data_IF_396982242386
#
_entry.id   IF_396982242386
#
_cell.length_a   1.000
_cell.length_b   1.000
_cell.length_c   1.000
_cell.angle_alpha   90.00
_cell.angle_beta   90.00
_cell.angle_gamma   90.00
#
_symmetry.space_group_name_H-M   'P 1'
#
loop_
_entity.id
_entity.type
_entity.pdbx_description
1 polymer ?
#
# COMPACT_ATOMS: atom_id res chain seq x y z
N UNK A 1 -33.35 -42.40 -0.75
CA UNK A 1 -33.79 -43.43 -0.85
C UNK A 1 -33.27 -43.75 0.71
N UNK A 2 -34.64 -43.34 1.82
CA UNK A 2 -34.22 -43.21 2.97
C UNK A 2 -35.02 -45.36 3.73
N UNK A 3 -34.06 -46.27 4.14
CA UNK A 3 -34.08 -47.59 4.34
C UNK A 3 -34.32 -46.81 5.85
N UNK A 4 -35.77 -47.42 5.72
CA UNK A 4 -36.25 -48.26 7.56
C UNK A 4 -35.55 -47.38 8.83
N UNK A 5 -36.42 -46.58 9.55
CA UNK A 5 -36.16 -46.23 10.96
C UNK A 5 -37.86 -47.21 11.52
N UNK A 6 -38.02 -47.99 10.84
CA UNK A 6 -39.55 -48.51 11.87
C UNK A 6 -38.64 -49.74 12.34
N UNK A 7 -38.38 -50.06 13.90
CA UNK A 7 -38.78 -51.14 14.39
C UNK A 7 -39.66 -51.57 14.07
N UNK A 8 -39.62 -52.70 13.55
CA UNK A 8 -40.86 -53.69 13.00
C UNK A 8 -42.18 -53.40 14.06
N UNK A 9 -43.18 -52.65 13.94
CA UNK A 9 -44.50 -52.72 14.30
C UNK A 9 -45.42 -53.39 13.36
N UNK A 10 -45.84 -54.98 13.72
CA UNK A 10 -46.91 -55.13 12.22
C UNK A 10 -48.29 -54.22 12.57
N UNK A 11 -48.61 -54.19 10.80
CA UNK A 11 -49.86 -53.44 11.10
C UNK A 11 -50.92 -53.97 11.43
N UNK A 12 -50.73 -55.19 11.67
CA UNK A 12 -52.12 -55.89 12.52
C UNK A 12 -52.48 -55.60 14.14
N UNK A 13 -51.86 -55.05 14.27
CA UNK A 13 -51.39 -54.47 16.03
C UNK A 13 -51.69 -52.72 16.44
N UNK A 14 -51.37 -52.44 15.53
CA UNK A 14 -51.15 -51.08 15.67
C UNK A 14 -52.45 -49.60 15.28
N UNK A 15 -53.73 -49.60 16.63
CA UNK A 15 -55.12 -48.67 16.05
C UNK A 15 -54.58 -47.68 15.32
N UNK A 16 -55.31 -47.19 14.66
CA UNK A 16 -55.47 -45.84 13.61
C UNK A 16 -54.62 -44.68 14.74
N UNK A 17 -55.26 -44.47 15.81
CA UNK A 17 -55.19 -43.24 16.39
C UNK A 17 -53.46 -43.66 17.16
N UNK A 18 -52.84 -44.88 17.39
CA UNK A 18 -51.62 -44.94 17.64
C UNK A 18 -50.31 -44.81 16.53
N UNK A 19 -50.36 -44.82 15.83
CA UNK A 19 -50.41 -44.18 14.65
C UNK A 19 -50.22 -42.75 14.27
N UNK A 20 -51.45 -42.65 14.35
CA UNK A 20 -51.22 -40.99 14.28
C UNK A 20 -50.14 -40.07 15.52
N UNK A 21 -50.39 -40.71 16.90
CA UNK A 21 -49.36 -40.56 17.73
C UNK A 21 -48.27 -40.35 17.23
N UNK A 22 -47.74 -41.56 16.72
CA UNK A 22 -46.51 -41.87 16.43
C UNK A 22 -46.03 -41.13 15.39
N UNK A 23 -46.88 -40.62 14.57
CA UNK A 23 -46.71 -39.89 13.18
C UNK A 23 -46.29 -38.16 13.68
N UNK A 24 -46.83 -38.03 14.64
CA UNK A 24 -46.90 -36.88 15.44
C UNK A 24 -45.53 -36.22 16.00
N UNK A 25 -45.47 -37.21 17.14
CA UNK A 25 -43.97 -37.49 18.06
C UNK A 25 -42.96 -37.37 16.80
N UNK A 26 -42.83 -37.94 15.83
CA UNK A 26 -41.92 -38.59 15.27
C UNK A 26 -41.55 -36.79 14.18
N UNK A 27 -43.08 -36.03 14.10
CA UNK A 27 -42.77 -34.93 13.27
C UNK A 27 -42.29 -33.78 14.07
N UNK A 28 -42.53 -33.81 15.36
CA UNK A 28 -42.14 -32.72 16.78
C UNK A 28 -40.43 -33.36 16.99
N UNK A 29 -40.10 -34.51 16.87
CA UNK A 29 -38.65 -34.97 17.09
C UNK A 29 -37.56 -34.21 16.19
N UNK A 30 -38.09 -34.24 14.55
CA UNK A 30 -37.80 -33.94 13.48
C UNK A 30 -37.50 -32.32 13.60
N UNK A 31 -38.85 -31.63 14.35
CA UNK A 31 -38.78 -29.92 14.02
C UNK A 31 -38.10 -29.59 15.36
N UNK A 32 -37.80 -30.13 15.79
CA UNK A 32 -36.84 -29.79 17.30
C UNK A 32 -35.61 -30.52 17.42
N UNK A 33 -34.97 -30.81 15.95
CA UNK A 33 -33.57 -31.35 16.12
C UNK A 33 -33.63 -32.40 17.20
N UNK A 34 -34.58 -33.37 17.38
CA UNK A 34 -34.74 -33.98 18.60
C UNK A 34 -34.03 -33.94 20.05
N UNK A 35 -34.36 -32.77 20.04
CA UNK A 35 -34.11 -32.14 21.76
C UNK A 35 -34.89 -32.72 22.86
N UNK A 36 -34.17 -32.81 23.77
CA UNK A 36 -34.91 -33.31 25.00
C UNK A 36 -34.41 -33.05 25.94
N UNK A 37 -34.17 -33.29 27.75
CA UNK A 37 -33.52 -33.75 28.70
C UNK A 37 -32.47 -34.87 28.95
N UNK A 38 -32.53 -35.65 28.00
CA UNK A 38 -31.86 -36.97 27.97
C UNK A 38 -31.95 -37.51 26.36
N UNK A 39 -30.56 -37.87 25.92
CA UNK A 39 -31.07 -38.93 24.37
C UNK A 39 -32.14 -39.21 24.65
N UNK A 40 -32.59 -39.03 23.72
CA UNK A 40 -34.00 -39.89 22.95
C UNK A 40 -33.96 -41.47 22.47
N UNK A 41 -34.96 -42.13 23.60
CA UNK A 41 -34.51 -43.43 23.36
C UNK A 41 -34.67 -44.51 21.62
N UNK A 42 -35.30 -43.30 21.13
CA UNK A 42 -35.31 -43.68 19.54
C UNK A 42 -33.74 -43.58 18.46
N UNK A 43 -32.95 -42.79 19.28
CA UNK A 43 -31.94 -42.58 18.60
C UNK A 43 -30.58 -43.77 18.12
N UNK A 44 -30.47 -43.96 17.08
CA UNK A 44 -29.63 -44.59 16.38
C UNK A 44 -28.12 -44.06 16.20
N UNK A 45 -27.24 -44.87 16.15
CA UNK A 45 -25.85 -44.37 15.70
C UNK A 45 -26.20 -43.48 14.65
N UNK A 46 -25.29 -41.89 14.47
CA UNK A 46 -25.39 -41.26 13.35
C UNK A 46 -26.59 -39.92 13.67
N UNK A 47 -27.28 -40.49 15.18
CA UNK A 47 -28.52 -39.20 15.18
C UNK A 47 -27.90 -38.10 16.25
N UNK A 48 -28.20 -36.88 14.99
CA UNK A 48 -27.35 -35.30 16.09
C UNK A 48 -28.80 -35.48 16.89
N UNK A 49 -28.72 -34.88 18.50
CA UNK A 49 -29.81 -34.21 18.95
C UNK A 49 -29.47 -33.40 19.94
N UNK A 50 -30.13 -32.37 20.79
CA UNK A 50 -30.03 -31.48 21.34
C UNK A 50 -30.49 -31.88 23.05
N UNK A 51 -29.74 -31.61 23.97
CA UNK A 51 -29.92 -31.37 24.87
C UNK A 51 -30.23 -29.93 25.77
N UNK A 52 -31.52 -29.94 26.24
CA UNK A 52 -32.23 -28.84 26.25
C UNK A 52 -33.07 -28.24 27.44
N UNK A 53 -31.97 -28.82 29.19
CA UNK A 53 -32.63 -29.32 29.88
C UNK A 53 -31.82 -27.96 31.25
N UNK A 54 -30.41 -27.24 30.59
CA UNK A 54 -30.39 -26.40 30.78
C UNK A 54 -29.63 -24.95 30.31
N UNK A 55 -29.08 -24.48 30.79
CA UNK A 55 -28.11 -22.91 30.15
C UNK A 55 -26.44 -23.55 30.43
N UNK A 56 -25.49 -23.41 29.23
CA UNK A 56 -26.47 -23.66 28.06
C UNK A 56 -27.23 -24.86 27.36
N UNK A 57 -28.12 -24.68 26.16
CA UNK A 57 -27.98 -26.16 25.48
C UNK A 57 -26.72 -26.74 25.23
N UNK A 58 -26.50 -28.15 25.14
CA UNK A 58 -25.51 -29.15 24.08
C UNK A 58 -26.18 -29.70 23.14
N UNK A 59 -24.92 -29.16 21.98
CA UNK A 59 -25.55 -30.46 20.97
C UNK A 59 -24.51 -31.59 20.77
N UNK A 60 -25.36 -32.49 20.77
CA UNK A 60 -24.74 -34.10 20.55
C UNK A 60 -24.50 -35.15 19.21
N UNK A 61 -23.72 -35.74 19.17
CA UNK A 61 -23.68 -36.57 18.15
C UNK A 61 -23.73 -38.09 18.41
N UNK A 62 -24.61 -38.79 18.89
CA UNK A 62 -24.81 -40.24 18.83
C UNK A 62 -24.32 -41.33 18.42
N UNK A 63 -22.82 -41.38 18.56
CA UNK A 63 -22.34 -42.55 17.75
C UNK A 63 -22.61 -44.05 17.41
N UNK A 64 -23.43 -44.52 18.41
CA UNK A 64 -23.97 -46.04 18.55
C UNK A 64 -23.51 -46.36 20.03
N UNK A 65 -22.43 -45.95 20.52
CA UNK A 65 -21.72 -46.30 22.12
C UNK A 65 -22.03 -45.06 23.16
N UNK A 66 -21.38 -43.89 22.64
CA UNK A 66 -21.83 -42.57 23.82
C UNK A 66 -22.40 -41.43 23.12
N UNK A 67 -22.33 -40.31 23.27
CA UNK A 67 -23.01 -38.61 23.03
C UNK A 67 -21.71 -38.05 22.60
N UNK A 68 -21.39 -37.85 21.97
CA UNK A 68 -20.19 -37.10 21.64
C UNK A 68 -20.57 -35.49 21.10
N UNK A 69 -19.87 -34.48 22.45
CA UNK A 69 -20.38 -33.42 22.65
C UNK A 69 -19.99 -32.77 20.87
N UNK A 70 -20.68 -31.70 20.57
CA UNK A 70 -20.33 -31.19 18.93
C UNK A 70 -19.97 -29.74 19.77
N UNK A 71 -21.00 -28.81 20.14
CA UNK A 71 -21.17 -27.95 20.96
C UNK A 71 -22.13 -27.48 21.63
N UNK A 72 -21.90 -26.24 22.29
CA UNK A 72 -22.96 -25.71 23.36
C UNK A 72 -23.32 -24.65 22.48
N UNK A 73 -24.84 -23.99 22.72
CA UNK A 73 -25.42 -22.91 22.25
C UNK A 73 -26.27 -22.35 23.53
N UNK A 74 -25.94 -21.11 23.95
CA UNK A 74 -26.70 -20.41 24.69
C UNK A 74 -27.93 -19.81 24.43
N UNK A 75 -29.20 -20.07 25.10
CA UNK A 75 -29.84 -19.57 24.21
C UNK A 75 -30.20 -17.64 25.04
N UNK A 76 -30.18 -17.81 26.28
CA UNK A 76 -29.64 -16.31 26.51
C UNK A 76 -28.75 -15.62 25.98
N UNK A 77 -27.75 -15.53 25.90
CA UNK A 77 -26.49 -15.06 24.90
C UNK A 77 -26.44 -14.71 23.50
N UNK A 78 -27.06 -16.18 22.58
CA UNK A 78 -27.19 -16.11 21.54
C UNK A 78 -26.07 -16.49 20.76
N UNK A 79 -25.11 -17.45 21.78
CA UNK A 79 -23.34 -17.80 21.45
C UNK A 79 -23.59 -19.10 21.38
N UNK A 80 -23.11 -19.85 20.44
CA UNK A 80 -22.71 -21.05 19.87
C UNK A 80 -21.16 -21.29 20.07
N UNK A 81 -20.80 -22.31 20.50
CA UNK A 81 -19.66 -22.77 21.13
C UNK A 81 -18.82 -24.15 20.82
N UNK A 82 -18.11 -23.99 19.75
CA UNK A 82 -17.97 -25.47 19.10
C UNK A 82 -16.68 -26.16 20.04
N UNK A 83 -17.37 -27.44 20.46
CA UNK A 83 -16.03 -28.33 21.42
C UNK A 83 -14.99 -28.58 20.60
N UNK A 84 -14.05 -27.91 20.51
CA UNK A 84 -13.08 -28.61 19.90
C UNK A 84 -11.84 -29.62 20.53
N UNK A 85 -11.96 -31.12 20.22
CA UNK A 85 -11.10 -31.81 21.45
C UNK A 85 -9.71 -31.87 21.07
N UNK A 86 -9.40 -31.18 22.32
CA UNK A 86 -8.05 -31.33 22.27
C UNK A 86 -6.59 -29.82 21.92
N UNK A 87 -6.91 -29.53 23.29
CA UNK A 87 -5.00 -28.23 23.22
C UNK A 87 -4.14 -27.50 21.97
N UNK A 88 -4.67 -26.33 22.30
CA UNK A 88 -3.29 -25.38 21.71
C UNK A 88 -3.52 -25.58 20.43
N UNK A 89 -4.66 -25.37 19.59
CA UNK A 89 -4.37 -24.54 18.09
C UNK A 89 -3.58 -23.24 18.08
N UNK A 90 -2.27 -23.21 17.45
CA UNK A 90 -1.71 -22.13 17.48
C UNK A 90 -2.57 -21.11 16.47
N UNK A 91 -2.94 -21.56 16.25
CA UNK A 91 -4.07 -20.93 15.01
C UNK A 91 -5.09 -19.65 15.76
N UNK A 92 -5.31 -20.05 16.80
CA UNK A 92 -6.04 -19.01 17.74
C UNK A 92 -5.31 -17.98 18.35
N UNK A 93 -3.69 -18.43 18.22
CA UNK A 93 -2.65 -17.21 18.48
C UNK A 93 -2.91 -16.35 17.23
N UNK A 94 -2.70 -16.52 16.35
CA UNK A 94 -2.43 -16.49 14.90
C UNK A 94 -3.89 -15.67 14.80
N UNK A 95 -5.01 -15.69 15.00
CA UNK A 95 -6.14 -14.90 15.01
C UNK A 95 -5.94 -14.10 16.02
N UNK A 96 -5.64 -14.32 17.07
CA UNK A 96 -5.61 -12.97 18.20
C UNK A 96 -4.97 -12.26 17.73
N UNK A 97 -3.59 -12.19 17.35
CA UNK A 97 -2.74 -11.20 16.55
C UNK A 97 -3.15 -10.54 15.31
N UNK A 98 -4.20 -10.78 14.79
CA UNK A 98 -4.91 -10.18 13.81
C UNK A 98 -6.00 -9.09 14.10
N UNK A 99 -6.31 -9.51 15.31
CA UNK A 99 -7.62 -8.15 16.13
C UNK A 99 -8.43 -7.34 14.72
N UNK A 100 -9.17 -9.14 14.47
CA UNK A 100 -10.51 -8.69 13.52
C UNK A 100 -11.49 -7.89 13.89
N UNK A 101 -12.44 -7.03 13.43
CA UNK A 101 -13.47 -6.20 13.93
C UNK A 101 -14.89 -6.65 13.48
N UNK A 102 -15.69 -5.97 13.77
CA UNK A 102 -17.17 -6.67 13.23
C UNK A 102 -17.05 -6.29 11.44
N UNK A 103 -17.38 -7.58 10.56
CA UNK A 103 -17.17 -7.32 9.41
C UNK A 103 -16.10 -8.00 8.31
N UNK A 104 -15.09 -7.93 9.04
CA UNK A 104 -13.68 -8.75 9.16
C UNK A 104 -14.25 -9.97 7.74
N UNK A 105 -13.74 -10.17 6.76
CA UNK A 105 -13.43 -11.41 6.41
C UNK A 105 -12.33 -12.17 6.78
N UNK A 106 -11.83 -12.87 7.49
CA UNK A 106 -11.34 -14.13 7.18
C UNK A 106 -10.72 -14.94 6.35
N UNK A 107 -9.70 -15.62 5.65
CA UNK A 107 -9.74 -16.32 4.42
C UNK A 107 -8.68 -17.87 5.33
N UNK A 108 -9.15 -18.86 5.35
CA UNK A 108 -7.60 -19.61 5.57
C UNK A 108 -7.41 -20.41 3.92
N UNK A 109 -6.49 -19.98 4.12
CA UNK A 109 -5.40 -20.51 2.56
C UNK A 109 -4.05 -20.97 2.74
N UNK A 110 -3.50 -21.70 2.49
CA UNK A 110 -1.86 -22.42 2.67
C UNK A 110 -1.77 -23.02 4.24
N UNK A 111 -3.04 -23.59 4.74
CA UNK A 111 -2.74 -23.84 6.30
C UNK A 111 -2.39 -22.46 7.57
N UNK A 112 -3.07 -21.49 6.87
CA UNK A 112 -3.12 -20.41 8.07
C UNK A 112 -4.19 -19.26 7.35
N UNK A 113 -3.94 -18.22 8.70
CA UNK A 113 -5.72 -17.87 8.57
C UNK A 113 -4.97 -16.52 8.21
N UNK A 114 -5.30 -15.99 7.27
CA UNK A 114 -4.87 -14.57 6.70
C UNK A 114 -5.79 -13.81 6.20
N UNK A 115 -5.42 -12.84 6.84
CA UNK A 115 -6.47 -11.46 6.74
C UNK A 115 -6.35 -10.82 5.22
N UNK A 116 -6.93 -10.95 4.25
CA UNK A 116 -7.31 -10.71 3.12
C UNK A 116 -6.49 -9.00 2.66
N UNK A 117 -5.39 -9.49 2.30
CA UNK A 117 -4.32 -7.82 2.22
C UNK A 117 -5.26 -7.32 0.86
N UNK A 118 -5.72 -6.16 0.95
CA UNK A 118 -6.30 -5.13 0.36
C UNK A 118 -7.72 -4.73 0.06
N UNK A 119 -8.11 -4.88 1.51
CA UNK A 119 -9.50 -3.74 1.44
C UNK A 119 -10.05 -2.69 2.91
N UNK A 120 -8.91 -3.17 3.95
CA UNK A 120 -8.90 -2.20 5.25
C UNK A 120 -7.80 -1.68 5.82
N UNK A 121 -6.36 -2.54 5.10
CA UNK A 121 -5.48 -2.42 5.56
C UNK A 121 -4.56 -0.92 4.70
N UNK A 122 -4.98 0.69 5.55
CA UNK A 122 -4.34 1.35 5.19
C UNK A 122 -2.91 0.99 4.12
N UNK A 123 -2.15 1.66 3.31
CA UNK A 123 -0.69 1.23 2.73
C UNK A 123 -0.02 1.23 4.03
N UNK A 124 0.51 -0.41 4.11
CA UNK A 124 1.78 -0.99 4.94
C UNK A 124 3.10 0.31 4.70
N UNK A 125 3.55 0.54 3.73
CA UNK A 125 4.58 1.37 3.20
C UNK A 125 4.09 2.69 2.91
N UNK A 126 4.05 3.68 2.91
CA UNK A 126 3.49 5.33 2.68
C UNK A 126 4.59 5.85 1.90
N UNK A 127 5.48 5.27 1.24
CA UNK A 127 6.48 5.45 0.61
C UNK A 127 6.01 4.66 -0.87
N UNK A 128 6.13 5.44 -2.23
CA UNK A 128 5.41 5.41 -3.30
C UNK A 128 7.20 4.90 -3.77
N UNK A 129 7.05 3.56 -4.67
CA UNK A 129 8.10 2.63 -5.60
C UNK A 129 9.69 2.37 -4.54
N UNK A 130 9.30 2.01 -3.28
CA UNK A 130 10.68 2.12 -2.60
C UNK A 130 11.26 1.70 -2.46
N UNK A 131 11.39 0.27 -3.90
CA UNK A 131 12.37 -0.62 -4.44
C UNK A 131 12.62 -0.36 -5.80
N UNK A 132 12.52 0.62 -6.09
CA UNK A 132 12.87 1.58 -7.35
C UNK A 132 12.06 0.52 -8.18
N UNK A 133 11.70 -0.13 -8.62
CA UNK A 133 10.71 -0.66 -9.49
C UNK A 133 10.27 -0.19 -10.82
N UNK A 134 9.88 0.82 -10.78
CA UNK A 134 8.97 1.84 -11.72
C UNK A 134 9.88 2.72 -12.27
N UNK A 135 10.02 2.64 -13.59
CA UNK A 135 10.66 4.12 -13.83
C UNK A 135 9.88 3.95 -15.15
N UNK A 136 9.17 5.84 -15.45
CA UNK A 136 8.69 6.01 -16.51
C UNK A 136 9.56 6.64 -17.36
N UNK A 137 10.39 7.79 -17.24
CA UNK A 137 11.33 8.47 -17.17
C UNK A 137 12.52 8.25 -17.98
N UNK A 138 13.48 7.88 -17.11
CA UNK A 138 14.63 7.65 -16.93
C UNK A 138 14.99 6.47 -17.98
N UNK A 139 14.29 5.03 -17.81
CA UNK A 139 14.85 3.84 -18.29
C UNK A 139 16.42 4.14 -18.10
N UNK A 140 16.59 3.18 -16.90
CA UNK A 140 17.64 3.45 -16.15
C UNK A 140 19.25 4.65 -16.46
N UNK A 141 18.76 5.90 -17.08
CA UNK A 141 19.75 6.51 -17.02
C UNK A 141 19.74 7.52 -16.51
N UNK A 142 20.37 7.92 -15.80
CA UNK A 142 21.26 8.73 -14.26
C UNK A 142 20.39 9.94 -14.92
N UNK A 143 19.56 10.79 -13.61
CA UNK A 143 19.09 12.55 -14.07
C UNK A 143 20.26 13.27 -13.51
N UNK A 144 20.63 14.48 -13.93
CA UNK A 144 21.16 15.71 -13.31
C UNK A 144 20.87 16.71 -12.77
N UNK A 145 19.93 17.10 -13.41
CA UNK A 145 18.77 18.25 -12.91
C UNK A 145 18.18 18.46 -11.56
N UNK A 146 18.44 19.44 -10.65
CA UNK A 146 17.46 19.52 -9.62
C UNK A 146 16.07 19.32 -9.68
N UNK A 147 15.25 18.65 -8.72
CA UNK A 147 13.73 18.29 -8.63
C UNK A 147 13.53 17.44 -9.74
N UNK A 148 14.42 16.78 -10.66
CA UNK A 148 13.96 15.60 -11.23
C UNK A 148 13.94 14.42 -10.74
N UNK A 149 12.85 13.50 -11.28
CA UNK A 149 12.79 12.19 -10.84
C UNK A 149 13.76 11.17 -11.62
N UNK A 150 14.17 10.72 -10.54
CA UNK A 150 14.96 9.48 -11.40
C UNK A 150 14.58 8.28 -11.45
N UNK A 151 13.56 7.72 -10.59
CA UNK A 151 12.44 7.10 -10.84
C UNK A 151 11.45 7.16 -10.30
N UNK A 152 9.95 6.69 -10.14
CA UNK A 152 8.46 7.30 -9.88
C UNK A 152 8.98 7.54 -7.92
N UNK A 153 8.63 8.85 -8.33
CA UNK A 153 8.74 9.40 -6.80
C UNK A 153 9.96 9.92 -6.10
N UNK A 154 11.13 9.62 -6.29
CA UNK A 154 12.19 9.84 -5.70
C UNK A 154 12.75 10.92 -6.94
N UNK A 155 13.55 11.63 -5.97
CA UNK A 155 14.28 13.25 -7.00
C UNK A 155 15.52 12.96 -6.51
N UNK A 156 16.54 13.79 -7.16
CA UNK A 156 17.57 14.30 -7.06
C UNK A 156 17.35 16.10 -6.55
N UNK A 157 17.36 16.05 -5.52
CA UNK A 157 17.86 17.75 -4.27
C UNK A 157 19.09 18.16 -4.11
N UNK A 158 18.90 19.01 -5.05
CA UNK A 158 20.74 19.94 -4.69
C UNK A 158 20.66 21.33 -5.09
N UNK A 159 21.53 22.00 -4.26
CA UNK A 159 22.08 23.56 -4.51
C UNK A 159 23.21 23.46 -3.73
N UNK A 160 24.56 23.39 -4.47
CA UNK A 160 25.93 23.65 -3.83
C UNK A 160 26.84 23.07 -5.12
N UNK A 161 27.97 23.71 -5.22
CA UNK A 161 28.96 23.85 -5.78
C UNK A 161 29.93 22.88 -7.20
N UNK A 162 28.70 22.11 -6.82
CA UNK A 162 29.56 20.17 -7.23
C UNK A 162 28.83 20.84 -9.10
N UNK A 163 30.09 20.76 -9.88
CA UNK A 163 29.77 20.54 -11.23
C UNK A 163 28.69 19.90 -11.73
N UNK A 164 28.46 18.83 -11.73
CA UNK A 164 27.84 17.95 -11.85
C UNK A 164 27.55 16.76 -10.96
N UNK A 165 26.46 16.26 -10.31
CA UNK A 165 25.89 15.69 -9.55
C UNK A 165 24.80 14.60 -10.54
N UNK A 166 24.64 12.80 -9.74
CA UNK A 166 23.68 12.40 -10.61
C UNK A 166 23.31 11.79 -10.12
N UNK A 167 21.85 11.37 -10.18
CA UNK A 167 21.03 10.75 -8.87
C UNK A 167 21.15 9.29 -10.03
N UNK A 168 21.04 8.03 -10.18
CA UNK A 168 21.06 7.00 -10.79
C UNK A 168 20.58 5.55 -9.95
N UNK A 169 19.31 4.76 -11.08
CA UNK A 169 18.53 3.74 -10.58
C UNK A 169 20.20 2.39 -11.05
N UNK A 170 20.54 1.31 -9.94
CA UNK A 170 21.70 0.66 -9.98
C UNK A 170 21.02 -0.09 -9.29
N UNK A 171 21.81 -1.79 -9.99
CA UNK A 171 21.37 -3.02 -9.32
C UNK A 171 21.32 -2.47 -7.17
N UNK A 172 20.81 -3.41 -6.67
CA UNK A 172 20.72 -3.35 -5.18
C UNK A 172 21.63 -4.36 -4.82
N UNK A 173 22.06 -4.53 -3.42
CA UNK A 173 22.70 -5.10 -2.80
C UNK A 173 21.20 -6.38 -2.26
N UNK A 174 20.02 -6.32 -1.34
CA UNK A 174 19.64 -7.26 -0.46
C UNK A 174 18.17 -7.15 -1.38
N UNK A 175 17.80 -5.91 -2.22
CA UNK A 175 17.00 -6.13 -3.32
C UNK A 175 17.10 -5.84 -4.73
N UNK A 176 16.29 -5.49 -5.38
CA UNK A 176 16.53 -5.76 -6.79
C UNK A 176 17.15 -4.48 -7.41
N UNK A 177 16.90 -3.14 -6.86
CA UNK A 177 17.33 -1.93 -6.82
C UNK A 177 17.74 -1.01 -5.83
N UNK A 178 18.65 -0.63 -6.42
CA UNK A 178 19.29 0.97 -5.33
C UNK A 178 19.37 2.16 -6.08
N UNK A 179 19.27 3.03 -5.43
CA UNK A 179 19.21 4.61 -5.64
C UNK A 179 20.72 5.12 -5.38
N UNK A 180 21.91 5.77 -6.59
CA UNK A 180 22.93 5.85 -6.36
C UNK A 180 23.00 7.45 -6.77
N UNK A 181 23.42 8.11 -5.78
CA UNK A 181 23.82 9.77 -5.78
C UNK A 181 25.46 9.61 -6.26
N UNK A 182 25.55 10.44 -7.30
CA UNK A 182 27.09 10.38 -7.52
C UNK A 182 27.50 11.53 -7.89
N UNK A 183 28.47 12.46 -7.26
CA UNK A 183 29.89 13.53 -7.30
C UNK A 183 30.09 12.82 -8.99
N UNK A 184 29.33 13.47 -10.48
CA UNK A 184 30.36 13.06 -11.65
C UNK A 184 30.74 13.98 -12.15
N UNK A 185 31.18 15.36 -11.79
CA UNK A 185 32.16 16.31 -11.77
C UNK A 185 32.24 17.22 -11.14
N UNK A 186 33.90 17.69 -10.55
CA UNK A 186 33.80 18.98 -9.50
C UNK A 186 33.76 17.90 -8.00
N UNK A 187 33.55 19.18 -7.40
CA UNK A 187 33.14 18.64 -5.99
C UNK A 187 32.97 19.83 -4.96
N UNK A 188 32.23 19.87 -3.95
CA UNK A 188 32.46 20.79 -2.64
C UNK A 188 32.88 20.67 -1.35
N UNK A 189 33.84 20.52 -0.95
CA UNK A 189 34.41 20.55 0.36
C UNK A 189 34.41 21.37 1.19
N UNK A 190 33.64 22.86 0.86
CA UNK A 190 33.77 23.88 1.55
C UNK A 190 32.36 24.32 1.35
N UNK A 191 30.91 23.49 2.47
CA UNK A 191 29.81 23.99 1.78
C UNK A 191 29.44 25.58 1.95
N UNK A 192 28.68 26.50 1.55
CA UNK A 192 28.22 27.45 2.16
C UNK A 192 27.09 26.72 2.84
N UNK A 193 26.57 28.00 3.56
CA UNK A 193 25.89 27.51 4.28
C UNK A 193 24.38 27.50 4.08
N UNK A 194 23.81 27.67 2.55
CA UNK A 194 22.54 27.47 2.21
C UNK A 194 22.85 26.70 0.97
N UNK A 195 24.08 25.73 0.81
CA UNK A 195 24.13 24.73 0.15
C UNK A 195 23.43 23.11 0.88
N UNK A 196 23.46 22.33 -0.06
CA UNK A 196 23.01 21.15 -0.05
C UNK A 196 22.82 20.15 -0.71
N UNK A 197 22.80 18.97 -0.65
CA UNK A 197 22.62 17.59 -1.83
C UNK A 197 21.74 16.23 -0.84
N UNK A 198 20.92 16.19 -1.36
CA UNK A 198 19.90 15.21 -0.90
C UNK A 198 19.27 13.92 -1.88
N UNK A 199 19.22 13.16 -1.89
CA UNK A 199 17.85 11.89 -2.56
C UNK A 199 16.40 12.19 -1.49
N UNK A 200 15.29 12.57 -2.40
CA UNK A 200 14.45 13.11 -1.55
C UNK A 200 13.09 12.63 -2.11
N UNK A 201 12.28 12.11 -1.56
CA UNK A 201 10.82 11.77 -1.64
C UNK A 201 9.64 12.01 -1.00
N UNK A 202 8.35 11.92 -1.65
CA UNK A 202 7.14 12.69 -0.92
C UNK A 202 5.94 11.53 -0.57
N UNK A 203 5.70 11.81 -0.03
CA UNK A 203 4.33 11.08 0.70
C UNK A 203 3.15 11.87 0.72
N UNK A 204 2.15 11.53 0.11
CA UNK A 204 0.37 12.49 -0.15
C UNK A 204 0.36 12.62 1.21
N UNK A 205 -0.75 13.77 1.18
CA UNK A 205 -0.65 13.42 2.42
C UNK A 205 -2.29 12.73 2.80
N UNK A 206 -2.97 11.92 1.91
CA UNK A 206 -4.09 10.98 2.06
C UNK A 206 -3.48 9.99 2.77
N UNK A 207 -2.11 9.70 2.35
CA UNK A 207 -1.62 8.50 2.55
C UNK A 207 -0.76 8.48 3.72
N UNK A 208 -0.62 9.82 4.50
CA UNK A 208 -0.25 10.02 5.75
C UNK A 208 -1.56 10.34 6.93
N UNK A 209 -2.55 10.53 6.58
CA UNK A 209 -3.42 11.16 7.35
C UNK A 209 -3.89 10.53 8.29
N UNK A 210 -3.12 9.03 8.55
CA UNK A 210 -4.01 8.57 9.57
C UNK A 210 -3.03 8.60 10.74
N UNK A 211 -1.53 9.21 10.58
CA UNK A 211 -0.64 10.02 11.35
C UNK A 211 -1.36 10.47 12.40
N UNK A 212 -2.13 11.14 11.92
CA UNK A 212 -2.87 12.43 12.98
C UNK A 212 -1.94 13.34 13.58
N UNK A 213 -0.72 13.81 12.36
CA UNK A 213 -0.11 14.94 12.94
C UNK A 213 -0.19 16.59 13.10
N UNK A 214 0.35 17.00 13.69
CA UNK A 214 -0.39 18.58 14.07
C UNK A 214 -1.66 18.42 15.19
N UNK A 215 -1.93 17.59 15.53
CA UNK A 215 -2.98 17.17 16.85
C UNK A 215 -2.29 16.44 18.16
N UNK A 216 -2.89 16.95 18.78
CA UNK A 216 -3.01 16.15 20.19
C UNK A 216 -2.73 14.45 20.42
N UNK A 217 -3.38 13.94 18.81
CA UNK A 217 -3.59 12.56 18.75
C UNK A 217 -2.32 11.90 17.73
N UNK A 218 -1.88 12.75 17.75
CA UNK A 218 -0.29 12.59 17.04
C UNK A 218 0.71 11.09 16.92
N UNK A 219 -0.20 10.10 15.87
CA UNK A 219 1.00 8.86 15.86
C UNK A 219 2.48 9.21 15.41
N UNK A 220 3.37 7.74 16.28
CA UNK A 220 4.72 8.21 15.55
C UNK A 220 4.96 7.16 14.44
N UNK A 221 5.79 7.41 13.45
CA UNK A 221 6.14 6.37 12.25
C UNK A 221 7.40 6.02 12.65
N UNK A 222 7.96 5.01 11.65
CA UNK A 222 8.76 4.46 11.65
C UNK A 222 9.28 4.37 10.64
N UNK A 223 10.78 4.76 10.07
CA UNK A 223 11.43 4.70 9.22
C UNK A 223 12.62 3.83 9.26
N UNK A 224 12.97 2.95 8.26
CA UNK A 224 14.04 2.10 8.42
C UNK A 224 14.30 1.74 6.38
N UNK A 225 15.17 1.16 6.51
CA UNK A 225 15.89 1.48 5.28
C UNK A 225 17.85 0.66 5.49
N UNK A 226 18.63 0.72 4.05
CA UNK A 226 20.27 0.68 4.09
C UNK A 226 20.58 1.80 3.52
N UNK A 227 21.77 2.17 4.05
CA UNK A 227 22.43 3.62 3.65
C UNK A 227 24.15 2.85 3.14
N UNK A 228 24.81 2.88 2.33
CA UNK A 228 25.85 3.11 1.94
C UNK A 228 26.34 4.46 1.57
N UNK A 229 27.50 5.00 2.33
CA UNK A 229 28.32 6.51 2.02
C UNK A 229 29.44 6.33 1.70
N UNK A 230 29.76 7.31 1.11
CA UNK A 230 31.54 7.18 0.69
C UNK A 230 32.60 7.30 1.67
N UNK A 231 32.07 8.26 2.90
CA UNK A 231 32.77 8.15 3.74
C UNK A 231 32.84 7.70 5.06
N UNK A 232 33.37 7.44 6.17
CA UNK A 232 33.04 7.07 7.60
C UNK A 232 32.60 8.18 8.24
N UNK A 233 31.16 8.48 8.76
CA UNK A 233 30.85 9.68 9.46
C UNK A 233 29.21 9.18 9.92
N UNK A 234 28.68 10.44 10.39
CA UNK A 234 27.48 10.39 10.28
C UNK A 234 26.67 11.39 8.92
N UNK A 235 25.82 10.41 8.60
CA UNK A 235 24.90 11.27 7.82
C UNK A 235 23.16 11.27 8.30
N UNK A 236 22.62 12.36 7.70
CA UNK A 236 21.09 12.74 8.60
C UNK A 236 20.36 12.27 7.27
N UNK A 237 19.01 11.78 8.19
CA UNK A 237 18.05 11.77 7.23
C UNK A 237 16.72 12.53 7.82
N UNK A 238 15.80 13.42 7.43
CA UNK A 238 14.90 14.38 7.81
C UNK A 238 13.91 14.05 7.07
N UNK A 239 12.54 14.14 7.94
CA UNK A 239 11.89 14.52 7.60
C UNK A 239 10.71 15.97 7.45
N UNK A 240 10.23 16.34 6.59
CA UNK A 240 9.92 18.24 6.29
C UNK A 240 8.29 18.07 6.28
N UNK A 241 7.53 18.65 6.07
CA UNK A 241 6.04 19.12 5.90
C UNK A 241 6.40 20.01 4.60
N UNK A 242 4.88 20.05 4.41
CA UNK A 242 4.80 20.48 2.72
C UNK A 242 5.11 21.99 2.76
N UNK A 243 4.97 22.79 4.12
CA UNK A 243 5.03 24.34 3.81
C UNK A 243 6.75 24.69 4.19
N UNK A 244 7.33 23.39 4.56
CA UNK A 244 9.06 23.33 5.44
C UNK A 244 8.82 24.49 6.65
N UNK A 245 8.23 24.37 7.36
CA UNK A 245 8.31 24.87 8.69
C UNK A 245 7.94 23.74 9.97
N UNK A 246 8.13 22.45 9.77
CA UNK A 246 8.42 21.66 10.70
C UNK A 246 9.36 21.12 10.28
N UNK A 247 10.50 20.48 10.81
CA UNK A 247 11.51 18.82 10.43
C UNK A 247 11.55 17.78 11.43
N UNK A 248 12.06 17.04 11.49
CA UNK A 248 12.61 15.67 12.67
C UNK A 248 13.79 15.72 11.66
N UNK A 249 15.28 15.73 12.31
CA UNK A 249 16.43 15.11 11.63
C UNK A 249 16.73 13.76 12.61
N UNK A 250 17.25 12.97 12.06
CA UNK A 250 18.10 11.90 12.85
C UNK A 250 19.39 11.19 11.95
N UNK A 251 20.55 11.22 12.82
CA UNK A 251 21.67 10.42 12.22
C UNK A 251 21.79 8.98 12.15
N UNK A 252 22.03 8.41 11.01
CA UNK A 252 22.87 7.20 10.71
C UNK A 252 24.21 7.55 10.47
N UNK A 253 24.90 6.54 11.53
CA UNK A 253 26.08 6.58 11.94
C UNK A 253 27.15 5.31 10.35
N UNK A 254 27.33 5.99 9.37
CA UNK A 254 27.72 5.05 7.72
C UNK A 254 29.37 4.96 8.45
N UNK A 255 29.32 3.36 7.56
CA UNK A 255 31.22 3.05 7.74
C UNK A 255 31.56 3.44 6.31
N UNK A 256 32.35 3.96 5.67
CA UNK A 256 33.08 4.19 3.85
C UNK A 256 32.75 2.97 3.38
N UNK A 257 32.19 2.83 2.12
CA UNK A 257 31.35 2.24 1.08
C UNK A 257 31.03 0.43 1.79
N UNK A 258 30.06 0.92 3.23
CA UNK A 258 29.36 -0.22 3.35
C UNK A 258 28.11 0.12 3.86
N UNK A 259 27.26 -0.97 3.54
CA UNK A 259 25.39 -1.28 3.61
C UNK A 259 25.59 -1.05 5.31
N UNK A 260 24.62 -0.15 5.53
CA UNK A 260 24.32 0.31 7.38
C UNK A 260 23.09 0.15 6.67
N UNK A 261 22.54 -0.88 8.03
CA UNK A 261 21.19 -0.88 7.73
C UNK A 261 20.92 0.13 9.51
N UNK A 262 19.55 0.75 8.91
CA UNK A 262 19.04 1.65 10.51
C UNK A 262 17.44 1.61 10.68
N UNK A 263 16.53 1.80 11.46
CA UNK A 263 15.17 1.78 11.93
C UNK A 263 15.22 2.95 12.87
N UNK A 264 14.55 3.40 12.62
CA UNK A 264 14.04 4.41 13.75
C UNK A 264 12.66 5.10 13.78
N UNK A 265 12.51 4.91 14.95
CA UNK A 265 10.90 5.93 15.71
C UNK A 265 10.79 7.46 15.73
N UNK A 266 10.04 7.84 14.47
CA UNK A 266 10.39 9.30 14.30
C UNK A 266 8.71 9.52 15.51
N UNK A 267 8.82 10.02 16.50
CA UNK A 267 7.51 10.75 17.36
C UNK A 267 6.75 11.50 16.76
N UNK A 268 5.34 11.39 16.72
CA UNK A 268 4.01 12.02 16.04
C UNK A 268 4.25 13.43 16.42
N UNK A 269 4.19 14.32 15.46
CA UNK A 269 4.61 16.14 15.28
C UNK A 269 2.93 16.74 15.95
N UNK A 270 2.84 17.14 17.62
CA UNK A 270 1.80 17.61 17.81
C UNK A 270 1.21 19.05 17.17
N UNK A 271 2.35 19.65 16.55
CA UNK A 271 2.76 21.00 16.13
C UNK A 271 2.11 21.22 14.58
N UNK A 272 2.53 22.36 14.44
CA UNK A 272 2.27 22.60 12.56
C UNK A 272 1.11 22.43 11.94
N UNK A 273 1.05 22.38 11.01
CA UNK A 273 0.24 22.46 9.65
C UNK A 273 0.86 20.81 9.17
N UNK A 274 -0.17 19.95 8.77
CA UNK A 274 0.72 18.45 8.01
C UNK A 274 -1.07 18.33 7.05
N UNK A 275 -0.69 18.25 5.46
CA UNK A 275 -1.59 18.06 4.61
C UNK A 275 -2.52 16.69 4.95
N UNK A 276 -3.95 16.45 4.75
CA UNK A 276 -3.90 14.96 4.89
C UNK A 276 -5.35 15.04 3.02
N UNK A 277 -4.71 15.44 2.36
CA UNK A 277 -5.56 15.69 1.09
C UNK A 277 -4.39 15.01 0.07
N UNK A 278 -4.40 15.34 -1.46
CA UNK A 278 -3.43 15.13 -2.38
C UNK A 278 -2.38 16.15 -2.31
N UNK A 279 -2.32 16.96 -1.46
CA UNK A 279 -0.78 17.55 -1.51
C UNK A 279 0.29 16.66 -0.77
N UNK A 280 1.52 17.36 -0.44
CA UNK A 280 2.45 16.77 0.40
C UNK A 280 2.04 16.71 1.73
N UNK A 281 1.76 15.42 2.05
CA UNK A 281 2.15 15.34 3.52
C UNK A 281 3.16 15.61 4.03
N UNK A 282 4.33 14.78 3.77
CA UNK A 282 5.79 15.24 4.49
C UNK A 282 6.77 14.42 3.14
N UNK A 283 7.82 15.38 3.53
CA UNK A 283 9.01 14.57 2.67
C UNK A 283 9.96 13.90 3.37
N UNK A 284 10.56 13.14 3.03
CA UNK A 284 11.41 12.35 3.99
C UNK A 284 12.95 12.35 2.81
N UNK A 285 14.07 13.12 3.55
CA UNK A 285 15.21 13.52 2.57
C UNK A 285 16.13 12.61 3.01
N UNK A 286 17.31 11.90 2.41
CA UNK A 286 18.46 11.15 2.81
C UNK A 286 19.86 12.11 2.41
N UNK A 287 20.35 12.66 3.54
CA UNK A 287 20.92 14.03 3.25
C UNK A 287 22.57 13.54 2.60
N UNK A 288 23.23 14.37 1.87
CA UNK A 288 24.49 13.29 0.85
C UNK A 288 25.24 14.67 2.20
N UNK A 289 24.88 16.18 1.81
CA UNK A 289 25.33 17.12 2.15
C UNK A 289 24.78 18.33 3.09
N UNK A 290 25.20 19.50 3.82
CA UNK A 290 23.88 20.50 3.64
C UNK A 290 25.42 21.72 4.98
N UNK A 291 24.85 22.35 4.41
CA UNK A 291 25.14 24.00 5.11
C UNK A 291 24.94 24.17 6.49
N UNK A 292 24.90 25.16 7.13
CA UNK A 292 25.58 25.68 8.02
C UNK A 292 23.83 26.42 8.64
N UNK A 293 22.92 26.72 7.34
CA UNK A 293 21.58 27.06 7.19
C UNK A 293 20.24 25.70 7.65
N UNK A 294 20.89 24.84 7.50
CA UNK A 294 19.76 23.60 7.41
C UNK A 294 20.30 22.90 8.84
N UNK A 295 21.45 23.07 9.91
CA UNK A 295 21.49 22.36 10.61
C UNK A 295 20.34 22.74 12.21
N UNK A 296 20.09 21.86 12.90
CA UNK A 296 19.39 21.59 13.93
C UNK A 296 20.28 20.31 14.78
N UNK A 297 19.44 20.32 15.90
CA UNK A 297 19.94 19.16 16.83
C UNK A 297 18.87 17.78 16.41
N UNK A 298 19.47 16.95 16.75
CA UNK A 298 19.11 15.35 16.30
C UNK A 298 18.13 15.20 17.04
N UNK A 299 17.01 14.42 16.84
CA UNK A 299 16.19 13.21 17.34
C UNK A 299 14.66 14.57 17.91
N UNK A 300 14.63 15.14 17.45
CA UNK A 300 13.46 16.50 18.04
C UNK A 300 12.91 17.33 16.89
N UNK A 301 11.52 17.48 16.81
CA UNK A 301 10.89 18.22 15.90
C UNK A 301 11.18 19.93 16.46
N UNK A 302 11.90 20.35 15.15
CA UNK A 302 11.65 21.63 15.37
C UNK A 302 11.49 22.39 14.19
N UNK A 303 11.30 24.23 14.66
CA UNK A 303 10.43 25.02 13.95
C UNK A 303 11.47 25.03 12.38
N UNK A 304 10.92 24.96 11.05
CA UNK A 304 12.20 25.42 10.21
C UNK A 304 12.42 24.28 9.54
N UNK A 305 13.01 24.55 7.90
CA UNK A 305 13.59 23.98 7.23
C UNK A 305 15.30 22.81 7.34
N UNK A 306 14.99 22.70 8.35
CA UNK A 306 16.14 21.78 8.44
C UNK A 306 16.62 20.30 7.73
N UNK A 307 17.71 19.65 7.47
CA UNK A 307 17.92 18.66 6.96
C UNK A 307 19.07 18.10 7.62
N UNK A 308 19.88 18.47 8.40
CA UNK A 308 20.58 17.74 8.52
C UNK A 308 21.41 18.51 10.27
N UNK A 309 22.64 17.82 11.00
CA UNK A 309 22.91 18.58 12.21
C UNK A 309 24.34 18.89 12.00
N UNK A 310 25.16 19.62 13.17
CA UNK A 310 25.96 19.66 12.82
C UNK A 310 27.19 18.75 12.63
N UNK A 311 27.04 17.34 12.87
CA UNK A 311 27.54 16.22 12.71
C UNK A 311 27.59 15.90 11.43
N UNK A 312 27.04 15.71 10.20
CA UNK A 312 27.12 15.88 8.77
C UNK A 312 28.11 15.28 8.28
N UNK A 313 28.85 14.64 7.96
CA UNK A 313 29.61 14.33 6.83
C UNK A 313 29.57 15.49 5.70
N UNK A 314 30.20 15.07 4.60
CA UNK A 314 30.33 15.92 3.28
C UNK A 314 30.19 14.91 2.53
N UNK A 315 29.20 14.01 1.58
CA UNK A 315 29.40 12.94 0.90
C UNK A 315 29.82 13.79 -0.65
N UNK A 316 29.64 15.32 -0.67
CA UNK A 316 30.06 15.88 -2.17
C UNK A 316 31.51 16.69 -2.27
N UNK A 317 32.29 16.34 -1.09
CA UNK A 317 33.73 17.04 -0.70
C UNK A 317 35.03 16.39 -2.26
N UNK A 318 34.42 15.10 -2.82
CA UNK A 318 35.28 14.24 -3.31
C UNK A 318 34.81 13.94 -5.05
N UNK A 319 35.46 14.20 -5.69
CA UNK A 319 34.80 14.00 -7.07
C UNK A 319 35.06 12.26 -7.40
N UNK A 320 33.50 12.19 -7.57
CA UNK A 320 33.86 10.35 -7.92
C UNK A 320 32.68 9.63 -6.35
N UNK A 321 32.81 10.37 -5.22
CA UNK A 321 32.15 9.92 -3.92
C UNK A 321 30.62 9.32 -4.29
N UNK A 322 30.07 8.24 -3.92
CA UNK A 322 29.07 7.61 -4.29
C UNK A 322 28.24 7.53 -3.05
N UNK A 323 26.97 7.94 -2.33
CA UNK A 323 26.49 7.50 -1.83
C UNK A 323 25.07 6.94 -2.29
N UNK A 324 24.31 5.72 -1.69
CA UNK A 324 23.23 4.88 -1.88
C UNK A 324 22.57 4.61 -0.57
N UNK A 325 21.11 4.60 -1.12
CA UNK A 325 20.19 3.89 -0.43
C UNK A 325 19.38 2.78 -0.82
N UNK A 326 18.77 1.81 -0.21
CA UNK A 326 17.85 0.88 -0.76
C UNK A 326 17.27 0.40 0.36
N UNK A 327 15.97 -0.08 0.09
CA UNK A 327 14.88 -1.45 1.03
C UNK A 327 14.28 -0.02 1.98
N UNK A 328 14.01 1.09 1.77
CA UNK A 328 13.13 1.94 2.33
C UNK A 328 11.99 1.68 2.89
N UNK A 329 11.51 2.22 3.66
CA UNK A 329 10.26 2.06 4.52
C UNK A 329 9.71 2.98 5.59
N UNK A 330 8.76 3.57 4.96
CA UNK A 330 7.81 4.50 6.21
C UNK A 330 6.87 4.02 6.55
N UNK A 331 6.29 3.56 7.92
CA UNK A 331 4.69 3.23 8.09
C UNK A 331 4.37 4.08 9.22
N UNK A 332 2.91 4.03 9.28
CA UNK A 332 2.67 4.87 10.73
C UNK A 332 2.49 4.00 11.61
N UNK A 333 3.07 3.70 12.71
CA UNK A 333 3.23 2.79 13.88
C UNK A 333 3.84 1.87 13.91
N UNK A 334 4.70 1.02 14.67
CA UNK A 334 5.40 -0.20 14.57
C UNK A 334 5.21 -0.61 12.87
N UNK A 335 6.44 -0.91 12.67
CA UNK A 335 6.44 -2.18 11.29
C UNK A 335 6.26 -3.36 11.57
N UNK A 336 5.01 -4.11 11.06
CA UNK A 336 4.48 -5.41 10.89
C UNK A 336 4.38 -5.88 9.38
N UNK A 337 6.15 -7.32 9.91
CA UNK A 337 5.99 -7.95 8.61
C UNK A 337 6.59 -7.28 7.14
N UNK A 338 5.82 -7.70 5.85
CA UNK A 338 6.27 -6.98 4.71
C UNK A 338 5.82 -6.58 4.16
N UNK A 339 6.64 -5.25 3.96
CA UNK A 339 5.50 -3.75 3.46
C UNK A 339 5.50 -3.78 2.48
N UNK A 340 6.27 -4.61 1.52
CA UNK A 340 6.86 -4.63 -0.57
C UNK A 340 5.18 -5.28 -0.66
N UNK A 341 4.14 -4.64 -1.34
CA UNK A 341 3.14 -5.05 -2.28
C UNK A 341 3.88 -5.13 -3.89
N UNK A 342 3.35 -6.31 -4.27
CA UNK A 342 4.46 -6.74 -5.36
C UNK A 342 4.24 -5.40 -6.82
N UNK A 343 4.71 -6.05 -7.82
CA UNK A 343 5.54 -5.19 -8.80
C UNK A 343 4.16 -4.71 -9.37
N UNK A 344 3.19 -5.52 -9.67
CA UNK A 344 1.80 -5.00 -10.45
C UNK A 344 1.11 -3.64 -9.39
N UNK A 345 1.04 -3.83 -8.05
CA UNK A 345 0.34 -3.02 -7.33
C UNK A 345 1.17 -1.93 -7.27
N UNK A 346 2.39 -1.81 -7.46
CA UNK A 346 3.25 -0.69 -7.26
C UNK A 346 3.10 0.28 -8.83
N UNK A 347 3.28 -0.59 -9.91
CA UNK A 347 3.10 -0.28 -10.52
C UNK A 347 1.45 0.63 -10.97
N UNK A 348 0.32 0.46 -10.21
CA UNK A 348 -0.38 0.97 -10.27
C UNK A 348 -0.68 2.06 -9.44
N UNK A 349 0.27 2.05 -8.28
CA UNK A 349 0.50 3.70 -7.58
C UNK A 349 0.79 4.29 -8.33
N UNK A 350 2.50 3.80 -8.78
CA UNK A 350 3.11 5.08 -9.51
C UNK A 350 2.12 5.64 -10.85
N UNK A 351 1.62 4.83 -11.47
CA UNK A 351 0.56 5.43 -12.70
C UNK A 351 -0.39 6.44 -11.98
N UNK A 352 -0.63 6.75 -10.67
CA UNK A 352 -1.55 7.73 -10.14
C UNK A 352 -0.91 9.07 -10.26
N UNK A 353 0.51 9.44 -10.42
CA UNK A 353 1.88 9.65 -10.17
C UNK A 353 1.94 10.75 -11.78
N UNK A 354 2.47 9.45 -12.70
CA UNK A 354 2.90 9.85 -13.87
C UNK A 354 2.31 8.34 -15.05
N UNK A 355 1.78 9.00 -16.13
CA UNK A 355 1.53 8.31 -17.21
C UNK A 355 1.90 8.80 -18.57
N UNK A 356 2.82 7.36 -19.03
CA UNK A 356 3.03 7.70 -20.48
C UNK A 356 2.05 7.04 -21.39
N UNK A 357 1.42 7.24 -22.69
CA UNK A 357 0.58 6.81 -23.07
C UNK A 357 0.57 7.12 -24.64
N UNK A 358 1.16 6.19 -25.70
CA UNK A 358 0.98 6.11 -27.15
C UNK A 358 -0.33 6.22 -28.10
N UNK A 359 -1.08 7.33 -28.47
CA UNK A 359 -2.11 6.60 -28.99
C UNK A 359 -2.36 7.06 -30.64
N UNK A 360 -3.08 6.64 -31.20
CA UNK A 360 -2.68 6.65 -33.22
C UNK A 360 -4.48 6.68 -33.01
N UNK A 361 -4.83 7.41 -33.95
CA UNK A 361 -5.81 7.86 -34.50
C UNK A 361 -6.14 8.10 -35.84
N UNK A 362 -7.07 7.85 -36.60
CA UNK A 362 -6.96 7.07 -37.86
C UNK A 362 -8.43 7.38 -38.28
N UNK A 363 -8.72 8.09 -39.43
CA UNK A 363 -9.99 8.45 -40.13
C UNK A 363 -9.81 8.30 -41.58
N UNK A 364 -11.07 7.36 -42.49
CA UNK A 364 -11.23 7.22 -43.50
C UNK A 364 -11.79 8.20 -44.67
N UNK A 365 -11.92 9.31 -43.47
CA UNK A 365 -12.82 10.88 -44.53
C UNK A 365 -12.13 11.91 -44.28
N UNK A 366 -12.38 12.81 -45.14
CA UNK A 366 -12.00 14.30 -45.35
C UNK A 366 -12.80 15.27 -44.80
N UNK A 367 -11.60 15.73 -43.42
CA UNK A 367 -12.05 16.71 -42.42
C UNK A 367 -11.37 18.45 -42.85
N UNK A 368 -11.48 18.71 -43.79
CA UNK A 368 -10.85 20.22 -44.53
C UNK A 368 -11.91 21.33 -43.45
N UNK A 369 -10.65 21.97 -42.79
CA UNK A 369 -11.51 22.72 -42.31
C UNK A 369 -12.40 22.48 -40.71
N UNK A 370 -12.61 21.44 -40.50
CA UNK A 370 -13.20 20.49 -39.28
C UNK A 370 -12.20 20.56 -38.41
N UNK A 371 -13.07 20.53 -36.99
CA UNK A 371 -12.64 20.03 -35.59
C UNK A 371 -13.03 18.63 -34.94
N UNK A 372 -12.57 17.85 -34.95
CA UNK A 372 -13.06 16.70 -33.82
C UNK A 372 -12.73 16.71 -32.80
N UNK A 373 -13.90 16.67 -31.49
CA UNK A 373 -13.22 16.40 -30.11
C UNK A 373 -13.16 15.34 -29.88
N UNK A 374 -11.86 14.64 -29.26
CA UNK A 374 -11.99 13.38 -28.49
C UNK A 374 -11.91 12.87 -26.95
N UNK A 375 -12.70 12.17 -26.10
CA UNK A 375 -11.97 12.14 -25.10
C UNK A 375 -11.19 10.84 -24.92
N UNK A 376 -10.00 11.18 -23.91
CA UNK A 376 -8.80 10.13 -23.94
C UNK A 376 -9.21 9.77 -22.18
N UNK A 377 -9.54 8.65 -22.05
CA UNK A 377 -9.89 8.14 -20.45
C UNK A 377 -8.19 8.13 -20.12
N UNK A 378 -8.43 8.01 -18.84
CA UNK A 378 -7.04 7.51 -18.38
C UNK A 378 -6.86 5.93 -17.67
N UNK A 379 -6.51 5.26 -18.25
CA UNK A 379 -6.55 3.85 -17.75
C UNK A 379 -6.04 3.52 -15.98
N UNK A 380 -5.59 4.81 -15.46
CA UNK A 380 -5.50 4.87 -13.93
C UNK A 380 -5.89 6.49 -13.48
N UNK A 381 -7.03 6.48 -13.05
CA UNK A 381 -6.82 7.70 -12.60
C UNK A 381 -5.95 8.60 -11.48
N UNK A 382 -5.46 9.40 -11.97
CA UNK A 382 -3.77 10.22 -11.63
C UNK A 382 -4.65 11.19 -10.31
N UNK A 383 -3.47 11.09 -9.81
CA UNK A 383 -3.90 11.68 -8.24
C UNK A 383 -4.42 12.82 -8.06
N UNK A 384 -4.05 13.90 -8.97
CA UNK A 384 -5.00 14.86 -9.72
C UNK A 384 -4.46 15.24 -10.52
N UNK A 385 -4.79 16.43 -11.17
CA UNK A 385 -5.26 16.68 -12.23
C UNK A 385 -3.99 16.99 -13.00
N UNK A 386 -3.49 16.51 -14.25
CA UNK A 386 -1.89 16.44 -14.36
C UNK A 386 -1.82 17.71 -15.74
N UNK A 387 -0.45 18.22 -15.53
CA UNK A 387 0.11 18.69 -16.74
C UNK A 387 0.39 17.54 -17.61
N UNK A 388 0.02 18.16 -18.86
CA UNK A 388 -0.17 17.26 -20.25
C UNK A 388 0.83 17.82 -20.93
N UNK A 389 1.87 16.88 -21.80
CA UNK A 389 2.90 16.98 -22.47
C UNK A 389 2.28 16.30 -23.66
N UNK A 390 2.31 16.83 -25.18
CA UNK A 390 2.05 16.04 -26.14
C UNK A 390 3.35 16.18 -27.23
N UNK A 391 3.90 14.96 -27.56
CA UNK A 391 4.92 15.01 -28.78
C UNK A 391 4.15 14.55 -29.45
N UNK A 392 4.12 14.88 -30.74
CA UNK A 392 4.00 14.04 -32.03
C UNK A 392 4.97 13.31 -32.75
N UNK A 393 4.40 12.39 -33.15
CA UNK A 393 5.20 11.59 -33.73
C UNK A 393 5.45 11.52 -35.61
N UNK A 394 3.86 11.26 -35.84
CA UNK A 394 3.74 10.96 -37.45
C UNK A 394 1.96 12.14 -37.17
N UNK A 395 2.35 12.77 -38.25
CA UNK A 395 0.71 13.19 -38.96
C UNK A 395 0.40 13.21 -40.53
N UNK A 396 -0.12 13.10 -40.80
CA UNK A 396 -0.84 13.01 -42.00
C UNK A 396 -2.24 13.96 -42.10
N UNK A 397 -2.18 14.89 -42.96
CA UNK A 397 -3.00 15.98 -43.35
C UNK A 397 -4.04 16.42 -42.14
N UNK A 398 -2.76 16.56 -41.04
CA UNK A 398 -3.33 17.37 -39.86
C UNK A 398 -2.93 18.54 -39.89
N UNK A 399 -3.78 19.80 -38.89
CA UNK A 399 -2.84 21.20 -38.73
C UNK A 399 -2.82 21.22 -37.02
N UNK A 400 -3.53 20.93 -36.25
CA UNK A 400 -3.00 21.11 -35.14
C UNK A 400 -3.89 20.05 -34.02
N UNK A 401 -3.18 19.75 -33.11
CA UNK A 401 -3.39 19.36 -31.95
C UNK A 401 -3.77 20.21 -30.82
N UNK A 402 -4.74 20.00 -30.43
CA UNK A 402 -5.02 21.41 -28.99
C UNK A 402 -5.53 20.85 -27.71
N UNK A 403 -5.13 20.66 -26.86
CA UNK A 403 -5.82 19.96 -25.49
C UNK A 403 -6.65 21.25 -25.00
N UNK A 404 -8.02 20.83 -24.49
CA UNK A 404 -9.48 21.90 -24.35
C UNK A 404 -9.45 21.62 -22.74
N UNK A 405 -9.22 20.13 -21.84
CA UNK A 405 -9.94 20.43 -20.77
C UNK A 405 -9.32 18.96 -20.52
N UNK A 406 -8.62 18.61 -18.94
CA UNK A 406 -7.82 17.62 -18.27
C UNK A 406 -8.45 17.77 -16.84
N UNK A 407 -8.43 16.38 -17.04
CA UNK A 407 -8.85 15.69 -15.32
C UNK A 407 -8.21 14.70 -14.81
N UNK A 408 -8.20 14.16 -13.67
CA UNK A 408 -7.75 13.14 -13.16
C UNK A 408 -8.31 12.25 -14.07
N UNK A 409 -9.54 11.95 -14.61
CA UNK A 409 -9.80 10.58 -14.98
C UNK A 409 -9.93 10.35 -16.83
N UNK A 410 -9.80 11.86 -17.22
CA UNK A 410 -9.65 11.91 -18.98
C UNK A 410 -8.83 13.11 -19.07
N UNK A 411 -8.63 13.59 -20.14
CA UNK A 411 -8.35 14.26 -21.19
C UNK A 411 -9.28 14.54 -22.90
N UNK A 412 -9.40 15.77 -22.70
CA UNK A 412 -9.79 16.32 -24.26
C UNK A 412 -9.15 16.59 -25.12
N UNK A 413 -8.98 16.03 -25.90
CA UNK A 413 -8.12 16.63 -27.17
C UNK A 413 -9.04 17.05 -28.53
N UNK A 414 -8.68 18.15 -28.94
CA UNK A 414 -9.49 18.13 -30.40
C UNK A 414 -8.36 18.65 -31.50
N UNK A 415 -8.71 18.50 -32.93
CA UNK A 415 -7.72 17.80 -33.67
C UNK A 415 -8.23 18.37 -35.32
N UNK A 416 -7.91 19.22 -35.87
CA UNK A 416 -8.27 20.33 -37.04
C UNK A 416 -7.29 19.25 -38.26
N UNK A 417 -8.02 19.09 -39.18
CA UNK A 417 -8.10 18.75 -40.68
C UNK A 417 -7.10 19.89 -41.59
N UNK A 418 -6.04 19.03 -42.25
CA UNK A 418 -5.65 20.20 -43.26
C UNK A 418 -5.73 20.25 -45.16
N UNK A 419 -6.57 19.21 -45.20
CA UNK A 419 -6.22 18.55 -46.34
C UNK A 419 -7.70 17.77 -46.90
N UNK A 420 -8.30 18.53 -48.33
CA UNK A 420 -9.49 17.88 -48.34
C UNK A 420 -9.53 16.61 -49.30
N UNK A 421 -9.71 15.39 -49.19
CA UNK A 421 -8.86 14.02 -49.72
C UNK A 421 -8.08 12.90 -49.18
N UNK A 422 -8.34 11.91 -49.05
CA UNK A 422 -7.68 10.78 -48.41
C UNK A 422 -7.48 10.83 -46.78
N UNK A 423 -7.10 9.45 -46.36
CA UNK A 423 -7.32 8.99 -45.09
C UNK A 423 -6.59 10.20 -44.28
N UNK A 424 -6.81 9.92 -43.09
CA UNK A 424 -6.26 11.54 -41.83
C UNK A 424 -5.25 10.30 -41.10
N UNK A 425 -4.09 10.13 -40.25
CA UNK A 425 -3.19 9.37 -39.56
C UNK A 425 -2.83 10.50 -38.67
N UNK A 426 -2.91 10.13 -37.26
CA UNK A 426 -1.95 10.78 -36.17
C UNK A 426 -1.41 10.17 -34.87
N UNK A 427 -0.25 10.29 -34.70
CA UNK A 427 0.11 9.28 -33.92
C UNK A 427 1.33 10.72 -32.64
N UNK A 428 1.12 10.32 -31.59
CA UNK A 428 1.11 10.79 -30.72
C UNK A 428 1.56 10.17 -29.49
N UNK A 429 2.68 10.70 -28.92
CA UNK A 429 2.41 10.47 -27.10
C UNK A 429 1.61 11.97 -26.50
N UNK A 430 1.47 10.96 -25.04
CA UNK A 430 1.09 11.77 -23.93
C UNK A 430 1.69 11.54 -22.72
N UNK A 431 2.56 12.47 -21.95
CA UNK A 431 2.89 12.18 -21.14
C UNK A 431 1.80 13.41 -19.98
N UNK A 432 1.27 12.82 -19.19
CA UNK A 432 0.53 13.31 -17.69
C UNK A 432 1.41 13.09 -16.60
N UNK A 433 1.76 14.14 -15.85
CA UNK A 433 2.27 14.84 -15.03
C UNK A 433 1.50 15.19 -13.71
N UNK A 434 1.30 14.64 -12.81
CA UNK A 434 1.03 14.46 -11.18
C UNK A 434 1.82 14.45 -10.29
N UNK A 435 3.28 14.22 -10.51
CA UNK A 435 3.64 13.82 -9.50
C UNK A 435 4.02 14.88 -8.54
N UNK A 436 4.47 14.57 -7.20
CA UNK A 436 4.75 15.85 -5.74
C UNK A 436 6.17 15.73 -6.12
N UNK A 437 6.34 17.26 -5.69
CA UNK A 437 8.15 17.91 -5.98
C UNK A 437 7.84 18.97 -4.61
#
# INVERSE_FOLDING_TARGET
MSQNFVTNTPPSTTSGSAFATQTDDRSDALLTMHSGAVRPPYAKAGTAWLKNDGSPWVLYFYDGAQDVQLATVDPVTHVISWNLADSYDPDLAAIAGLSPTKNDQLVYRDGAWAAVPGLLSGLRNRLINPLFYVDFQAQNTGVTADARHVVEGWVLSHSNDVTTQTLSRVTGDSVPYSLRYAVTTGSDPSLAAGAYAAIETAVEGNDLADALWGTANAKPVWIAGRVMAPTTGVYCVSLCNSDNSRSYVFEVDCIADTWVDFEVEVPGDTAGTWLKNQGIGTRLRFCVAGGANFETAADAWAGGNFLVTANQANGTETNGNQYRIENVRLSVGAPVGQDWIGYNNELLRCQRYYQVHTHRLRWDQAIAGEVVGQILPMPQAMRATPTVVIDQLDAINMQSINVYGVSSYSMQIDYGGSAAGGASDYRFNVRLNARLI
#
